data_IF_355353196461
#
_entry.id   IF_355353196461
#
_cell.length_a   1.000
_cell.length_b   1.000
_cell.length_c   1.000
_cell.angle_alpha   90.00
_cell.angle_beta   90.00
_cell.angle_gamma   90.00
#
_symmetry.space_group_name_H-M   'P 1'
#
loop_
_entity.id
_entity.type
_entity.pdbx_description
1 polymer ?
#
# COMPACT_ATOMS: atom_id res chain seq x y z
N UNK A 1 14.58 11.65 3.75
CA UNK A 1 13.49 10.53 3.43
C UNK A 1 12.82 10.80 2.29
N UNK A 2 11.74 9.85 1.94
CA UNK A 2 11.01 9.45 1.02
C UNK A 2 9.64 10.75 1.63
N UNK A 3 9.32 10.52 2.46
CA UNK A 3 8.68 11.10 3.58
C UNK A 3 8.68 12.32 3.85
N UNK A 4 9.82 13.29 3.88
CA UNK A 4 10.25 14.59 3.66
C UNK A 4 10.23 14.98 2.48
N UNK A 5 10.14 14.33 1.63
CA UNK A 5 10.14 15.12 0.02
C UNK A 5 8.60 15.22 0.04
N UNK A 6 7.90 14.38 0.14
CA UNK A 6 6.36 14.52 0.00
C UNK A 6 6.14 15.54 0.95
N UNK A 7 6.29 15.62 1.72
CA UNK A 7 5.93 16.97 2.99
C UNK A 7 6.05 18.10 2.31
N UNK A 8 7.32 17.96 1.55
CA UNK A 8 7.33 18.95 1.32
C UNK A 8 6.97 19.76 0.25
N UNK A 9 6.18 18.61 -0.76
CA UNK A 9 5.89 19.10 -1.73
C UNK A 9 4.08 18.66 -1.40
N UNK A 10 3.55 19.07 -0.25
CA UNK A 10 2.58 19.50 0.30
C UNK A 10 1.75 18.48 0.47
N UNK A 11 2.11 17.22 1.00
CA UNK A 11 1.52 16.01 1.09
C UNK A 11 1.21 15.92 2.60
N UNK A 12 -0.67 15.81 2.97
CA UNK A 12 -0.21 15.60 4.22
C UNK A 12 0.05 14.27 4.71
N UNK A 13 0.49 14.50 5.94
CA UNK A 13 0.72 13.23 6.78
C UNK A 13 -0.61 11.84 6.66
N UNK A 14 -1.49 12.19 6.58
CA UNK A 14 -2.66 10.95 6.54
C UNK A 14 -2.75 10.89 5.16
N UNK A 15 -2.57 11.19 4.30
CA UNK A 15 -2.16 11.18 2.58
C UNK A 15 -0.84 10.02 2.60
N UNK A 16 0.51 10.74 3.43
CA UNK A 16 1.12 9.73 3.50
C UNK A 16 0.96 8.31 3.94
N UNK A 17 0.44 8.30 5.16
CA UNK A 17 0.63 6.83 6.30
C UNK A 17 -0.79 6.36 5.01
N UNK A 18 -1.29 6.97 4.09
CA UNK A 18 -2.37 5.67 2.87
C UNK A 18 -1.25 4.89 2.24
N UNK A 19 0.07 5.42 2.04
CA UNK A 19 0.87 5.01 1.10
C UNK A 19 1.56 3.22 1.36
N UNK A 20 1.56 2.35 0.77
CA UNK A 20 2.03 1.02 1.21
C UNK A 20 3.46 1.26 0.76
N UNK A 21 4.12 0.84 1.57
CA UNK A 21 6.19 0.62 1.21
C UNK A 21 6.60 0.22 2.40
N UNK A 22 7.59 -1.00 2.03
CA UNK A 22 7.83 -1.13 0.29
C UNK A 22 6.49 -1.63 -0.11
N UNK A 23 6.12 -1.36 -1.71
CA UNK A 23 4.96 -2.31 -2.02
C UNK A 23 5.19 -3.33 -2.78
N UNK A 24 3.87 -4.48 -2.27
CA UNK A 24 4.09 -5.61 -2.83
C UNK A 24 3.69 -6.09 -1.30
N UNK A 25 2.80 -7.71 -1.37
CA UNK A 25 2.54 -8.14 -0.76
C UNK A 25 4.08 -8.94 -0.13
N UNK A 26 4.56 -9.52 1.13
CA UNK A 26 5.08 -10.12 1.91
C UNK A 26 5.39 -11.63 1.38
N UNK A 27 5.80 -11.55 -0.20
CA UNK A 27 6.15 -13.35 -0.64
C UNK A 27 7.44 -13.69 -1.12
N UNK A 28 8.10 -12.86 0.35
CA UNK A 28 9.99 -13.47 -0.25
C UNK A 28 10.62 -12.85 -1.82
N UNK A 29 9.61 -11.99 -2.57
CA UNK A 29 10.25 -11.83 -3.69
C UNK A 29 11.55 -11.11 -4.42
N UNK A 30 12.09 -11.90 -4.88
CA UNK A 30 13.69 -11.36 -5.39
C UNK A 30 14.00 -11.26 -6.43
N UNK A 31 13.58 -11.57 -7.76
CA UNK A 31 13.36 -11.58 -9.16
C UNK A 31 12.43 -10.37 -9.96
N UNK A 32 12.35 -9.50 -10.47
CA UNK A 32 11.34 -8.88 -11.12
C UNK A 32 10.18 -9.13 -11.65
N UNK A 33 9.95 -10.77 -11.96
CA UNK A 33 8.71 -11.57 -12.41
C UNK A 33 7.75 -11.33 -11.27
N UNK A 34 8.74 -11.90 -9.38
CA UNK A 34 8.28 -11.99 -8.47
C UNK A 34 7.71 -10.59 -7.55
N UNK A 35 8.66 -10.10 -7.73
CA UNK A 35 8.36 -8.34 -7.53
C UNK A 35 6.99 -7.73 -8.54
N UNK A 36 6.72 -8.28 -9.49
CA UNK A 36 5.61 -7.76 -9.96
C UNK A 36 4.28 -8.32 -9.64
N UNK A 37 4.66 -9.93 -9.57
CA UNK A 37 3.64 -11.03 -8.60
C UNK A 37 2.80 -10.63 -7.44
N UNK A 38 4.09 -9.65 -6.71
CA UNK A 38 3.67 -9.18 -5.15
C UNK A 38 3.09 -7.75 -5.61
N UNK A 39 3.42 -7.04 -6.19
CA UNK A 39 2.48 -6.06 -6.86
C UNK A 39 0.94 -5.88 -6.78
N UNK A 40 1.07 -7.32 -7.60
CA UNK A 40 -0.31 -7.36 -8.47
C UNK A 40 -1.32 -7.74 -7.56
N UNK A 41 -0.43 -8.58 -6.39
CA UNK A 41 -1.29 -9.10 -5.55
C UNK A 41 -2.10 -7.99 -4.25
N UNK A 42 -1.07 -7.41 -4.12
CA UNK A 42 -1.54 -6.43 -3.11
C UNK A 42 -2.56 -4.97 -3.80
N UNK A 43 -2.07 -5.18 -5.02
CA UNK A 43 -3.21 -4.27 -5.61
C UNK A 43 -4.65 -4.60 -6.01
N UNK A 44 -4.71 -6.02 -6.03
CA UNK A 44 -5.70 -6.99 -5.93
C UNK A 44 -6.72 -7.07 -4.25
N UNK A 45 -5.35 -6.87 -3.30
CA UNK A 45 -6.01 -6.79 -2.22
C UNK A 45 -6.74 -5.46 -1.71
N UNK A 46 -5.95 -4.72 -1.71
CA UNK A 46 -6.57 -3.83 -2.20
C UNK A 46 -7.82 -3.12 -2.32
N UNK A 47 -7.83 -3.75 -3.83
CA UNK A 47 -8.92 -3.57 -4.57
C UNK A 47 -10.64 -4.42 -3.97
N UNK A 48 -10.17 -5.23 -3.34
CA UNK A 48 -10.92 -6.42 -3.38
C UNK A 48 -11.86 -6.30 -1.47
N UNK A 49 -10.53 -5.90 -0.88
CA UNK A 49 -11.04 -5.39 0.70
C UNK A 49 -11.30 -4.13 0.94
N UNK A 50 -11.01 -3.01 0.24
CA UNK A 50 -12.08 -1.82 0.45
C UNK A 50 -13.44 -1.62 0.69
N UNK A 51 -13.90 -1.29 2.00
CA UNK A 51 -15.37 -1.25 2.48
C UNK A 51 -15.43 -1.91 3.28
N UNK A 52 -14.73 -3.62 3.51
CA UNK A 52 -14.78 -4.64 4.46
C UNK A 52 -14.14 -3.74 5.54
N UNK A 53 -13.09 -3.22 5.58
CA UNK A 53 -12.55 -2.58 6.86
C UNK A 53 -13.98 -1.56 7.71
N UNK A 54 -14.63 -1.15 6.65
CA UNK A 54 -15.74 -0.47 6.99
C UNK A 54 -16.81 -1.42 7.48
N UNK A 55 -17.22 -2.06 7.58
CA UNK A 55 -18.45 -2.89 7.68
C UNK A 55 -17.64 -3.62 9.31
N UNK A 56 -16.79 -3.76 9.21
CA UNK A 56 -16.49 -4.51 10.35
C UNK A 56 -16.20 -3.71 11.81
N UNK A 57 -15.89 -1.90 11.53
CA UNK A 57 -15.96 -1.19 12.30
C UNK A 57 -17.14 -1.05 12.93
N UNK A 58 -18.75 -0.99 11.80
CA UNK A 58 -19.95 -1.03 12.43
C UNK A 58 -20.41 -2.52 13.05
N UNK A 59 -19.78 -3.32 13.49
CA UNK A 59 -20.82 -4.28 14.04
C UNK A 59 -19.92 -4.73 15.59
#
# INVERSE_FOLDING_TARGET
TRVERLLAMGATADQIARIHAPIGLDIGAASPAEIAVAILAQAIQAFRLRGLDSKDAAA
#
